data_IF_282959899967
#
_entry.id   IF_282959899967
#
_cell.length_a   1.000
_cell.length_b   1.000
_cell.length_c   1.000
_cell.angle_alpha   90.00
_cell.angle_beta   90.00
_cell.angle_gamma   90.00
#
_symmetry.space_group_name_H-M   'P 1'
#
loop_
_entity.id
_entity.type
_entity.pdbx_description
1 polymer ?
#
# COMPACT_ATOMS: atom_id res chain seq x y z
N UNK A 1 11.14 15.69 -13.07
CA UNK A 1 10.17 15.36 -12.08
C UNK A 1 9.18 14.33 -13.36
N UNK A 2 8.50 13.05 -13.00
CA UNK A 2 8.01 12.65 -13.98
C UNK A 2 6.52 13.46 -13.84
N UNK A 3 6.05 13.56 -15.23
CA UNK A 3 4.39 14.24 -15.26
C UNK A 3 3.75 13.42 -14.83
N UNK A 4 3.33 11.40 -14.88
CA UNK A 4 2.09 11.07 -14.15
C UNK A 4 2.17 11.22 -12.80
N UNK A 5 3.29 11.55 -12.09
CA UNK A 5 3.40 11.31 -11.06
C UNK A 5 3.25 12.83 -10.23
N UNK A 6 3.29 13.96 -10.97
CA UNK A 6 2.93 15.37 -10.55
C UNK A 6 1.81 15.65 -11.32
N UNK A 7 0.76 15.20 -12.22
CA UNK A 7 -0.50 15.29 -12.62
C UNK A 7 -1.48 14.27 -10.99
N UNK A 8 -0.95 13.28 -10.77
CA UNK A 8 -1.18 12.71 -9.91
C UNK A 8 -1.45 13.37 -8.19
N UNK A 9 -0.83 13.77 -8.23
CA UNK A 9 -0.14 14.13 -6.88
C UNK A 9 -0.61 15.87 -6.64
N UNK A 10 -1.00 16.73 -7.85
CA UNK A 10 -2.22 17.77 -7.70
C UNK A 10 -3.58 17.14 -7.97
N UNK A 11 -3.67 15.84 -8.55
CA UNK A 11 -5.09 15.33 -8.36
C UNK A 11 -5.61 15.25 -6.95
N UNK A 12 -4.56 14.76 -6.21
CA UNK A 12 -4.93 14.16 -4.93
C UNK A 12 -5.06 15.46 -3.95
N UNK A 13 -4.30 16.49 -4.33
CA UNK A 13 -4.83 17.56 -3.49
C UNK A 13 -5.46 18.72 -3.73
N UNK A 14 -6.46 18.39 -4.60
CA UNK A 14 -7.82 19.41 -5.14
C UNK A 14 -9.43 18.62 -5.11
N UNK A 15 -9.87 19.59 -4.42
CA UNK A 15 -11.42 19.62 -4.92
C UNK A 15 -12.28 20.25 -5.34
N UNK A 16 -11.58 20.31 -6.54
CA UNK A 16 -12.64 20.97 -7.90
C UNK A 16 -11.51 20.98 -9.27
N UNK A 17 -12.72 21.21 -10.03
CA UNK A 17 -12.49 21.20 -11.53
C UNK A 17 -11.66 21.02 -12.12
N UNK A 18 -11.59 19.69 -13.35
CA UNK A 18 -10.40 18.49 -14.03
C UNK A 18 -10.78 17.39 -14.00
N UNK A 19 -10.26 16.31 -14.46
CA UNK A 19 -10.84 14.95 -14.20
C UNK A 19 -9.88 15.04 -12.78
N UNK A 20 -10.40 14.61 -11.87
CA UNK A 20 -10.82 14.18 -10.49
C UNK A 20 -9.67 13.27 -10.61
N UNK A 21 -8.88 12.65 -9.21
CA UNK A 21 -8.01 12.09 -9.15
C UNK A 21 -8.81 10.06 -9.70
N UNK A 22 -9.86 10.31 -9.73
CA UNK A 22 -10.90 8.93 -9.80
C UNK A 22 -10.45 8.67 -11.69
N UNK A 23 -10.69 10.10 -12.18
CA UNK A 23 -10.89 9.50 -13.32
C UNK A 23 -9.54 9.53 -13.91
N UNK A 24 -8.25 10.10 -13.52
CA UNK A 24 -7.06 10.12 -14.27
C UNK A 24 -6.82 8.24 -13.66
N UNK A 25 -7.02 7.53 -12.99
CA UNK A 25 -6.48 6.73 -12.25
C UNK A 25 -7.50 5.73 -12.67
N UNK A 26 -8.71 5.87 -13.03
CA UNK A 26 -9.57 4.70 -13.73
C UNK A 26 -9.37 4.53 -15.43
N UNK A 27 -8.92 5.80 -15.79
CA UNK A 27 -8.99 5.64 -17.00
C UNK A 27 -7.16 4.99 -17.26
N UNK A 28 -6.10 5.15 -16.44
CA UNK A 28 -5.56 4.41 -16.37
C UNK A 28 -5.15 2.88 -16.37
N UNK A 29 -6.10 2.46 -15.31
CA UNK A 29 -6.78 1.18 -15.16
C UNK A 29 -7.79 0.29 -16.56
N UNK A 30 -8.15 1.29 -16.93
CA UNK A 30 -9.24 0.81 -17.65
C UNK A 30 -8.16 0.35 -18.87
N UNK A 31 -6.98 1.35 -19.52
CA UNK A 31 -6.11 0.94 -20.42
C UNK A 31 -5.52 -0.48 -19.98
N UNK A 32 -5.39 -0.85 -18.77
CA UNK A 32 -4.81 -1.71 -18.23
C UNK A 32 -5.50 -3.09 -18.50
N UNK A 33 -6.96 -3.40 -18.35
CA UNK A 33 -8.24 -3.86 -18.35
C UNK A 33 -7.92 -4.46 -20.47
N UNK A 34 -8.16 -3.65 -20.91
CA UNK A 34 -8.19 -3.82 -22.37
C UNK A 34 -6.65 -4.27 -23.16
N UNK A 35 -6.07 -4.04 -21.88
CA UNK A 35 -4.38 -4.53 -22.66
C UNK A 35 -3.66 -3.24 -23.56
N UNK A 36 -4.30 -2.21 -23.45
CA UNK A 36 -3.71 -1.07 -23.90
C UNK A 36 -2.25 -0.29 -23.30
N UNK A 37 -2.02 -0.89 -21.68
CA UNK A 37 -1.22 -0.75 -20.90
C UNK A 37 -0.72 -1.96 -20.38
N UNK A 38 0.45 -2.14 -20.28
CA UNK A 38 1.17 -3.72 -20.05
C UNK A 38 1.20 -3.22 -18.74
N UNK A 39 1.47 -3.90 -17.50
CA UNK A 39 1.53 -4.43 -16.21
C UNK A 39 1.39 -5.43 -15.45
N UNK A 40 1.81 -6.10 -14.56
CA UNK A 40 1.52 -7.22 -13.71
C UNK A 40 1.14 -6.72 -12.58
N UNK A 41 -0.19 -7.14 -11.74
CA UNK A 41 -0.42 -7.15 -11.05
C UNK A 41 0.20 -8.14 -10.05
N UNK A 42 0.72 -7.69 -8.78
CA UNK A 42 1.68 -8.30 -7.52
C UNK A 42 0.16 -8.62 -6.47
N UNK A 43 0.32 -10.23 -6.44
CA UNK A 43 -0.10 -10.38 -4.94
C UNK A 43 0.82 -10.29 -3.85
N UNK A 44 0.85 -9.26 -2.79
CA UNK A 44 1.28 -8.94 -2.42
C UNK A 44 1.13 -9.75 -1.01
N UNK A 45 2.64 -9.99 -0.21
CA UNK A 45 2.55 -10.64 1.26
C UNK A 45 1.53 -10.09 2.42
N UNK A 46 1.52 -9.21 2.56
CA UNK A 46 0.62 -8.42 3.50
C UNK A 46 -0.91 -8.34 2.93
N UNK A 47 -1.52 -9.37 2.15
CA UNK A 47 -3.07 -9.66 1.81
C UNK A 47 -3.60 -8.59 0.62
N UNK A 48 -3.27 -7.72 -0.13
CA UNK A 48 -3.44 -7.26 -1.01
C UNK A 48 -3.16 -7.25 -2.37
N UNK A 49 -3.41 -6.32 -3.71
CA UNK A 49 -3.17 -6.71 -4.55
C UNK A 49 -2.46 -5.35 -4.79
N UNK A 50 -0.99 -5.47 -5.52
CA UNK A 50 -0.58 -3.95 -5.95
C UNK A 50 -0.56 -4.11 -7.17
N UNK A 51 -0.80 -2.96 -7.82
CA UNK A 51 -0.55 -2.77 -9.57
C UNK A 51 0.07 -1.36 -9.75
N UNK A 52 1.51 -1.89 -9.76
CA UNK A 52 2.36 -0.46 -9.79
C UNK A 52 2.52 0.42 -11.32
N UNK A 53 1.82 1.24 -11.03
CA UNK A 53 1.37 2.43 -11.98
C UNK A 53 2.77 3.00 -12.81
N UNK A 54 3.60 3.34 -12.13
CA UNK A 54 4.86 3.90 -12.19
C UNK A 54 5.81 3.02 -11.02
N UNK A 55 7.03 3.16 -11.87
CA UNK A 55 8.56 2.83 -10.91
C UNK A 55 9.66 3.78 -11.79
N UNK A 56 10.56 5.28 -11.18
CA UNK A 56 10.57 5.84 -11.91
C UNK A 56 11.89 6.46 -11.01
N UNK A 57 13.29 6.32 -10.65
CA UNK A 57 13.86 6.50 -9.61
C UNK A 57 13.73 6.39 -8.32
N UNK A 58 13.43 7.30 -7.92
CA UNK A 58 12.63 7.32 -6.41
C UNK A 58 11.51 7.48 -6.21
N UNK A 59 10.69 7.80 -7.55
CA UNK A 59 9.18 7.62 -7.62
C UNK A 59 8.99 6.66 -7.71
N UNK A 60 7.38 6.20 -6.96
CA UNK A 60 6.69 5.29 -7.48
C UNK A 60 5.20 5.39 -7.33
N UNK A 61 4.37 4.75 -8.12
CA UNK A 61 3.11 4.84 -8.08
C UNK A 61 2.44 3.55 -8.08
N UNK A 62 1.21 3.32 -7.16
CA UNK A 62 0.66 2.04 -6.66
C UNK A 62 -0.51 2.63 -6.96
N UNK A 63 -1.42 1.12 -7.35
CA UNK A 63 -3.07 1.04 -7.10
C UNK A 63 -2.99 -0.11 -5.79
N UNK A 64 -3.17 -0.03 -4.82
CA UNK A 64 -3.61 -0.75 -3.89
C UNK A 64 -5.11 -1.42 -3.52
N UNK A 65 -5.26 -3.18 -4.19
CA UNK A 65 -6.59 -3.34 -3.98
C UNK A 65 -6.76 -4.28 -2.69
N UNK A 66 -7.28 -4.08 -1.76
CA UNK A 66 -7.68 -4.65 -0.63
C UNK A 66 -9.01 -5.68 -1.15
N UNK A 67 -8.91 -6.76 -0.40
CA UNK A 67 -10.13 -8.20 -0.35
C UNK A 67 -10.09 -8.16 0.96
N UNK A 68 -11.46 -8.01 1.77
CA UNK A 68 -11.20 -8.86 3.03
C UNK A 68 -11.26 -10.14 3.35
N UNK A 69 -11.09 -10.64 2.64
CA UNK A 69 -10.98 -11.86 2.95
C UNK A 69 -9.70 -12.69 2.61
N UNK A 70 -8.68 -11.36 1.87
CA UNK A 70 -7.18 -11.55 1.82
C UNK A 70 -6.62 -10.75 3.11
N UNK A 71 -7.16 -10.30 3.29
CA UNK A 71 -6.26 -8.87 4.45
C UNK A 71 -6.56 -9.93 5.76
N UNK A 72 -7.62 -10.71 5.96
CA UNK A 72 -8.36 -10.97 6.79
C UNK A 72 -6.95 -11.61 8.01
N UNK A 73 -7.06 -11.29 9.34
CA UNK A 73 -6.28 -11.72 10.01
C UNK A 73 -4.47 -11.25 9.64
N UNK A 74 -4.09 -9.91 8.92
CA UNK A 74 -3.07 -9.50 8.64
C UNK A 74 -3.03 -8.36 8.98
N UNK A 75 -2.52 -7.98 10.35
CA UNK A 75 -1.90 -6.64 10.76
C UNK A 75 -0.41 -6.90 10.93
N UNK A 76 0.39 -6.63 10.09
CA UNK A 76 1.68 -6.44 10.13
C UNK A 76 2.37 -5.10 10.48
N UNK A 77 3.02 -5.14 11.24
CA UNK A 77 3.00 -3.62 11.91
C UNK A 77 4.59 -3.61 11.05
N UNK A 78 4.43 -2.15 10.10
CA UNK A 78 5.48 -2.43 9.41
C UNK A 78 5.96 -0.92 9.14
N UNK A 79 7.00 -0.48 8.40
CA UNK A 79 7.10 0.93 8.04
C UNK A 79 7.87 1.08 6.80
N UNK A 80 7.98 1.97 6.16
CA UNK A 80 8.85 1.78 4.90
C UNK A 80 9.54 3.02 4.96
N UNK A 81 11.00 2.60 3.47
CA UNK A 81 11.81 3.71 3.17
C UNK A 81 11.28 4.75 2.60
N UNK A 82 10.04 4.87 2.50
CA UNK A 82 9.57 5.99 1.53
C UNK A 82 8.18 6.70 2.41
N UNK A 83 8.33 8.24 1.42
CA UNK A 83 6.87 8.65 2.13
C UNK A 83 5.62 8.28 1.08
N UNK A 84 4.83 8.15 1.37
CA UNK A 84 3.52 7.73 1.00
C UNK A 84 2.39 8.59 1.17
N UNK A 85 1.91 8.89 0.21
CA UNK A 85 0.63 9.67 0.24
C UNK A 85 -0.35 8.79 -0.71
N UNK A 86 -1.42 8.89 -0.02
CA UNK A 86 -2.09 7.51 -0.16
C UNK A 86 -3.88 8.44 -0.09
N UNK A 87 -4.53 8.40 -1.00
CA UNK A 87 -6.00 8.35 -1.27
C UNK A 87 -6.65 7.84 -2.00
N UNK A 88 -7.63 7.39 -0.96
CA UNK A 88 -8.76 6.48 -1.44
C UNK A 88 -10.04 6.97 -2.02
N UNK A 89 -9.55 5.91 -3.23
CA UNK A 89 -10.59 5.40 -4.53
C UNK A 89 -12.14 4.92 -4.51
N UNK A 90 -12.16 3.85 -3.39
CA UNK A 90 -13.65 3.24 -2.94
C UNK A 90 -13.56 2.61 -1.57
N UNK A 91 -14.84 2.36 -0.83
CA UNK A 91 -14.23 2.11 0.71
C UNK A 91 -13.72 2.42 1.64
N UNK A 92 -13.23 2.09 2.51
CA UNK A 92 -12.35 2.84 3.92
C UNK A 92 -10.99 2.00 4.15
N UNK A 93 -10.28 2.80 4.56
CA UNK A 93 -8.68 2.03 4.96
C UNK A 93 -8.42 2.65 6.40
N UNK A 94 -8.29 1.54 7.25
CA UNK A 94 -7.77 2.15 8.47
C UNK A 94 -5.91 2.17 8.86
N UNK A 95 -5.81 3.24 9.26
CA UNK A 95 -4.42 3.15 9.86
C UNK A 95 -3.95 3.19 11.14
N UNK A 96 -3.50 1.79 11.38
CA UNK A 96 -3.23 1.79 12.91
C UNK A 96 -1.75 2.77 13.22
N UNK A 97 -1.41 3.91 13.80
CA UNK A 97 -0.33 4.29 13.99
C UNK A 97 0.27 3.80 15.39
N UNK A 98 1.83 3.19 15.51
CA UNK A 98 2.69 2.92 16.64
C UNK A 98 3.36 3.26 16.63
N UNK A 99 3.74 3.41 17.99
CA UNK A 99 5.42 4.04 18.62
C UNK A 99 5.90 3.22 18.71
N UNK A 100 6.72 2.54 18.55
CA UNK A 100 8.37 1.53 18.63
C UNK A 100 9.45 1.71 19.62
N UNK A 101 9.39 0.96 20.49
CA UNK A 101 10.53 1.67 21.48
C UNK A 101 10.89 0.47 22.04
N UNK A 102 12.30 0.88 22.17
CA UNK A 102 13.96 -0.16 22.47
C UNK A 102 13.31 -1.09 23.72
N UNK A 103 13.26 -2.38 24.04
CA UNK A 103 13.18 -3.17 24.71
C UNK A 103 13.67 -4.42 24.91
N UNK A 104 14.84 -4.17 25.92
CA UNK A 104 15.90 -5.69 25.94
C UNK A 104 15.36 -6.52 27.15
N UNK A 105 14.71 -5.76 27.94
CA UNK A 105 14.41 -6.89 29.39
C UNK A 105 13.00 -7.64 28.75
N UNK A 106 11.83 -7.21 28.74
CA UNK A 106 11.00 -7.34 27.89
C UNK A 106 9.82 -7.19 26.74
N UNK A 107 10.91 -7.71 25.51
CA UNK A 107 10.66 -7.55 24.46
C UNK A 107 9.12 -8.16 23.82
N UNK A 108 8.37 -7.56 23.07
CA UNK A 108 7.44 -8.09 22.56
C UNK A 108 7.24 -8.70 21.18
N UNK A 109 8.20 -7.62 20.80
CA UNK A 109 8.64 -8.44 19.05
C UNK A 109 10.35 -7.99 18.76
N UNK A 110 10.39 -8.54 17.67
CA UNK A 110 11.97 -8.29 17.08
C UNK A 110 11.80 -6.81 15.63
N UNK A 111 12.71 -6.17 15.57
CA UNK A 111 12.92 -5.82 14.33
C UNK A 111 13.33 -6.38 13.19
N UNK A 112 12.71 -6.54 11.81
CA UNK A 112 12.94 -7.39 10.40
C UNK A 112 13.51 -5.95 9.40
N UNK A 113 14.84 -6.10 9.44
CA UNK A 113 14.79 -5.19 7.77
C UNK A 113 14.21 -5.99 6.59
N UNK A 114 14.10 -5.51 5.69
CA UNK A 114 12.81 -5.67 4.82
C UNK A 114 13.95 -5.73 3.57
N UNK A 115 14.48 -6.73 2.36
CA UNK A 115 14.95 -6.23 1.32
C UNK A 115 14.35 -6.78 0.05
N UNK A 116 13.82 -6.11 -0.86
CA UNK A 116 13.34 -6.84 -1.86
C UNK A 116 14.19 -6.51 -3.22
N UNK A 117 13.94 -7.53 -3.81
CA UNK A 117 14.78 -7.63 -5.34
C UNK A 117 13.24 -7.63 -5.95
N UNK A 118 13.76 -6.28 -6.57
CA UNK A 118 12.25 -6.44 -7.66
C UNK A 118 12.40 -7.35 -8.78
N UNK A 119 13.53 -7.68 -9.31
CA UNK A 119 14.44 -8.47 -10.41
C UNK A 119 13.36 -10.05 -10.36
N UNK A 120 14.01 -10.54 -8.92
CA UNK A 120 13.60 -11.67 -7.99
C UNK A 120 12.18 -11.95 -7.92
N UNK A 121 11.30 -10.81 -7.73
CA UNK A 121 10.39 -10.89 -7.21
C UNK A 121 10.46 -11.42 -5.61
N UNK A 122 11.49 -11.13 -5.00
CA UNK A 122 11.77 -11.83 -3.31
C UNK A 122 11.93 -10.76 -2.47
N UNK A 123 11.58 -10.56 -1.75
CA UNK A 123 11.61 -10.08 -0.19
C UNK A 123 12.86 -11.00 0.85
N UNK A 124 13.42 -10.72 0.78
CA UNK A 124 14.34 -10.78 2.22
C UNK A 124 14.24 -10.51 3.61
N UNK A 125 13.62 -11.00 4.42
CA UNK A 125 12.91 -10.57 5.62
C UNK A 125 14.18 -11.15 6.98
N UNK A 126 15.30 -10.24 7.14
CA UNK A 126 16.06 -10.14 7.90
C UNK A 126 16.22 -10.10 9.54
N UNK A 127 16.68 -10.62 10.54
CA UNK A 127 16.15 -10.36 11.98
C UNK A 127 17.37 -9.71 12.04
N UNK A 128 17.23 -8.29 12.72
CA UNK A 128 17.97 -7.43 13.53
C UNK A 128 18.35 -7.81 14.72
N UNK A 129 19.11 -7.08 15.73
CA UNK A 129 19.73 -7.01 17.25
C UNK A 129 18.47 -6.37 17.70
N UNK A 130 17.58 -5.46 17.09
CA UNK A 130 16.54 -5.05 17.37
C UNK A 130 15.39 -5.17 18.58
N UNK A 131 15.80 -5.43 19.61
CA UNK A 131 14.21 -6.31 20.67
C UNK A 131 13.58 -4.88 20.76
N UNK A 132 12.02 -5.14 20.62
CA UNK A 132 11.04 -3.72 20.70
C UNK A 132 9.55 -4.28 21.42
N UNK A 133 9.02 -3.04 21.73
CA UNK A 133 7.79 -2.93 22.00
C UNK A 133 6.92 -2.11 21.43
N UNK A 134 5.77 -2.07 21.27
CA UNK A 134 5.50 -0.95 20.62
C UNK A 134 3.95 -0.72 21.47
N UNK A 135 3.09 -0.26 21.32
CA UNK A 135 2.33 1.00 22.11
C UNK A 135 1.32 1.15 20.80
N UNK A 136 -0.24 1.41 20.63
CA UNK A 136 -1.29 1.81 19.90
C UNK A 136 -0.72 4.05 19.97
N UNK A 137 -0.42 4.71 19.35
CA UNK A 137 -0.80 6.01 19.14
C UNK A 137 -2.24 6.72 18.49
N UNK A 138 -2.92 5.51 18.02
CA UNK A 138 -4.22 5.95 17.11
C UNK A 138 -4.06 5.10 15.76
N UNK A 139 -5.94 5.18 15.63
CA UNK A 139 -5.95 4.71 14.42
C UNK A 139 -6.54 6.11 13.08
N UNK A 140 -6.67 5.95 12.58
CA UNK A 140 -7.05 6.95 11.60
C UNK A 140 -8.01 6.24 10.61
N UNK A 141 -8.77 6.32 10.31
CA UNK A 141 -9.96 5.75 8.87
C UNK A 141 -10.04 6.93 8.02
N UNK A 142 -9.70 6.21 6.73
CA UNK A 142 -10.23 7.21 5.58
C UNK A 142 -10.96 6.65 4.44
N UNK A 143 -12.14 7.25 4.04
CA UNK A 143 -12.94 6.61 3.00
C UNK A 143 -12.71 7.53 1.86
N UNK A 144 -13.70 7.17 0.93
CA UNK A 144 -13.68 7.98 -0.34
C UNK A 144 -13.56 9.31 -0.73
N UNK A 145 -12.60 9.37 -1.33
CA UNK A 145 -11.52 10.76 -1.67
C UNK A 145 -10.80 11.55 -0.69
N UNK A 146 -10.76 10.61 0.63
CA UNK A 146 -9.68 11.20 1.64
C UNK A 146 -8.64 10.91 1.48
N UNK A 147 -7.30 11.91 1.74
CA UNK A 147 -6.07 11.42 1.20
C UNK A 147 -5.42 11.17 3.04
N UNK A 148 -4.44 10.23 2.93
CA UNK A 148 -3.41 10.16 4.67
C UNK A 148 -2.06 10.17 3.99
N UNK A 149 -0.84 10.42 4.91
CA UNK A 149 0.28 10.68 4.72
C UNK A 149 0.75 9.36 5.63
N UNK A 150 1.79 9.13 5.24
CA UNK A 150 3.30 8.28 6.31
C UNK A 150 4.49 8.29 5.66
N UNK A 151 5.11 8.90 6.74
CA UNK A 151 6.13 9.56 6.52
C UNK A 151 7.25 8.28 6.68
N UNK A 152 8.39 8.45 6.02
CA UNK A 152 9.37 7.11 6.29
C UNK A 152 10.18 7.02 7.25
N UNK A 153 9.69 5.51 7.71
CA UNK A 153 10.19 5.37 9.09
C UNK A 153 9.01 5.07 9.93
N UNK A 154 7.70 5.70 9.49
CA UNK A 154 6.67 5.52 10.44
C UNK A 154 5.89 4.45 10.53
N UNK A 155 6.10 3.81 11.77
CA UNK A 155 5.18 2.34 11.50
C UNK A 155 4.10 2.46 11.77
N UNK A 156 2.87 1.46 11.23
CA UNK A 156 1.92 1.34 11.30
C UNK A 156 1.24 0.21 10.74
N UNK A 157 -0.17 -0.35 10.77
CA UNK A 157 -0.71 -1.50 10.54
C UNK A 157 -1.70 -1.12 9.92
N UNK A 158 -2.01 -1.58 8.40
CA UNK A 158 -3.34 -1.37 7.72
C UNK A 158 -4.50 -2.18 7.88
N UNK A 159 -5.84 -1.86 8.22
CA UNK A 159 -6.92 -2.48 8.31
C UNK A 159 -7.92 -1.81 7.34
N UNK A 160 -9.25 -2.96 7.23
CA UNK A 160 -10.02 -2.91 6.53
C UNK A 160 -11.13 -2.53 7.43
N UNK A 161 -12.11 -1.65 8.29
CA UNK A 161 -12.73 -1.59 9.36
C UNK A 161 -14.03 -1.88 9.35
N UNK A 162 -14.54 -2.32 8.15
CA UNK A 162 -15.89 -2.44 7.63
C UNK A 162 -15.79 -3.75 7.39
N UNK A 163 -14.70 -4.81 6.86
CA UNK A 163 -14.43 -5.70 6.24
C UNK A 163 -15.35 -5.39 5.07
N UNK A 164 -15.32 -4.55 4.03
CA UNK A 164 -15.37 -3.93 3.05
C UNK A 164 -13.85 -3.98 2.15
N UNK A 165 -14.04 -4.07 0.76
CA UNK A 165 -13.17 -3.84 -0.47
C UNK A 165 -13.24 -3.10 -0.33
N UNK A 166 -11.76 -2.70 -0.44
CA UNK A 166 -10.94 -0.78 -0.57
C UNK A 166 -10.25 -0.63 -1.53
N UNK A 167 -9.72 0.22 -2.52
CA UNK A 167 -8.76 0.66 -3.17
C UNK A 167 -8.31 2.20 -2.93
N UNK A 168 -7.02 1.83 -2.90
CA UNK A 168 -5.97 3.07 -2.95
C UNK A 168 -5.26 3.70 -3.66
N UNK A 169 -5.06 4.81 -4.63
CA UNK A 169 -3.87 4.97 -5.29
C UNK A 169 -2.93 5.79 -4.09
N UNK A 170 -1.85 4.89 -4.38
CA UNK A 170 -0.50 5.32 -3.61
C UNK A 170 0.45 6.16 -4.48
N UNK A 171 0.95 7.57 -3.71
CA UNK A 171 2.05 8.11 -4.34
C UNK A 171 3.29 8.01 -3.66
N UNK A 172 4.77 7.16 -4.20
CA UNK A 172 5.39 7.41 -3.21
C UNK A 172 6.77 7.96 -3.63
N UNK A 173 7.84 8.29 -2.08
CA UNK A 173 9.08 8.84 -2.91
C UNK A 173 10.03 7.70 -1.99
N UNK A 174 10.95 7.79 -2.07
CA UNK A 174 12.13 7.11 -1.15
C UNK A 174 12.73 8.08 -0.73
N UNK A 175 13.27 8.56 0.08
CA UNK A 175 14.24 9.26 1.08
C UNK A 175 15.52 8.39 1.26
N UNK A 176 16.50 8.90 1.56
CA UNK A 176 17.48 8.53 2.24
C UNK A 176 17.34 8.40 3.73
N UNK A 177 18.03 6.93 4.27
CA UNK A 177 18.03 6.82 5.46
C UNK A 177 17.83 5.95 6.28
N UNK A 178 16.08 5.88 6.15
CA UNK A 178 15.01 4.82 6.69
C UNK A 178 15.14 3.81 5.61
N UNK A 179 14.63 2.16 5.89
CA UNK A 179 14.88 1.31 5.11
C UNK A 179 13.33 0.50 5.53
N UNK A 180 12.95 -0.54 5.43
CA UNK A 180 11.83 -1.03 5.38
C UNK A 180 11.73 -1.82 6.49
N UNK A 181 10.96 -2.04 7.86
CA UNK A 181 11.41 -2.56 8.63
C UNK A 181 9.58 -3.43 8.72
N UNK A 182 9.25 -5.08 9.41
CA UNK A 182 8.54 -5.43 9.98
C UNK A 182 8.91 -5.94 11.31
N UNK A 183 8.10 -5.73 12.00
CA UNK A 183 7.94 -6.49 13.40
C UNK A 183 7.65 -7.73 13.45
N UNK A 184 8.18 -8.72 14.00
CA UNK A 184 7.76 -9.81 14.40
C UNK A 184 8.37 -10.66 15.39
N UNK A 185 8.40 -11.99 15.58
CA UNK A 185 8.30 -12.59 17.12
C UNK A 185 9.96 -13.01 17.48
N UNK A 186 10.25 -12.45 18.54
CA UNK A 186 11.19 -12.08 19.40
C UNK A 186 12.36 -13.01 18.69
N UNK A 187 11.90 -14.76 18.61
CA UNK A 187 12.78 -15.38 18.46
C UNK A 187 12.69 -15.61 16.60
N UNK A 188 12.13 -15.09 16.10
CA UNK A 188 12.09 -14.98 14.45
C UNK A 188 13.06 -15.19 14.27
N UNK A 189 13.18 -16.33 13.05
CA UNK A 189 14.51 -16.22 11.70
C UNK A 189 14.41 -15.65 10.43
N UNK A 190 15.42 -15.37 9.66
CA UNK A 190 15.49 -15.04 8.35
C UNK A 190 14.61 -15.71 7.80
N UNK A 191 13.64 -15.41 6.68
CA UNK A 191 12.73 -16.04 5.58
C UNK A 191 13.00 -14.97 4.19
N UNK A 192 12.35 -15.83 3.19
CA UNK A 192 12.34 -14.97 1.99
C UNK A 192 10.81 -15.38 2.08
N UNK A 193 10.50 -14.00 1.39
CA UNK A 193 9.11 -13.96 0.74
C UNK A 193 8.82 -13.77 -0.49
N UNK A 194 8.05 -14.77 -1.64
CA UNK A 194 7.98 -14.06 -2.74
C UNK A 194 6.78 -13.43 -2.92
N UNK A 195 7.23 -12.56 -3.70
CA UNK A 195 5.55 -11.67 -4.55
C UNK A 195 5.36 -12.11 -5.89
N UNK A 196 4.36 -12.83 -5.72
CA UNK A 196 3.41 -13.73 -6.83
C UNK A 196 2.79 -12.50 -7.86
N UNK A 197 3.72 -12.39 -9.21
CA UNK A 197 2.72 -11.72 -10.27
C UNK A 197 1.70 -12.40 -10.62
N UNK A 198 0.48 -11.87 -10.41
CA UNK A 198 -0.71 -12.03 -11.10
C UNK A 198 -0.42 -12.62 -12.50
N UNK A 199 -1.15 -13.37 -13.61
CA UNK A 199 -1.08 -13.89 -14.74
C UNK A 199 -1.60 -12.16 -15.74
N UNK A 200 -2.11 -12.30 -16.68
CA UNK A 200 -2.51 -11.15 -17.82
C UNK A 200 -3.88 -10.71 -17.78
N UNK A 201 -4.38 -12.08 -17.45
CA UNK A 201 -5.97 -11.98 -17.32
C UNK A 201 -6.67 -11.62 -15.91
N UNK A 202 -5.96 -12.29 -14.75
CA UNK A 202 -6.06 -11.56 -13.48
C UNK A 202 -5.77 -10.06 -13.31
N UNK A 203 -4.78 -9.91 -13.95
CA UNK A 203 -4.12 -8.49 -14.04
C UNK A 203 -5.25 -7.26 -14.72
N UNK A 204 -5.87 -7.69 -15.69
CA UNK A 204 -6.66 -7.37 -16.19
C UNK A 204 -8.03 -7.40 -15.56
N UNK A 205 -8.35 -8.09 -14.84
CA UNK A 205 -9.75 -8.10 -14.32
C UNK A 205 -9.85 -7.50 -13.40
N UNK A 206 -8.31 -7.34 -12.20
CA UNK A 206 -8.30 -6.54 -10.95
C UNK A 206 -8.30 -5.46 -11.52
N UNK A 207 -7.78 -4.45 -12.51
CA UNK A 207 -7.83 -3.66 -13.28
C UNK A 207 -9.32 -2.61 -13.60
N UNK A 208 -10.08 -3.58 -14.18
CA UNK A 208 -11.10 -3.42 -14.67
C UNK A 208 -12.18 -3.32 -13.62
N UNK A 209 -12.02 -4.61 -12.25
CA UNK A 209 -12.94 -4.02 -11.13
C UNK A 209 -12.70 -2.95 -10.66
N UNK A 210 -11.75 -2.49 -10.10
CA UNK A 210 -11.27 -1.26 -9.91
C UNK A 210 -11.82 -0.10 -10.60
N UNK A 211 -11.57 -0.02 -12.07
CA UNK A 211 -12.12 0.79 -12.50
C UNK A 211 -13.51 0.86 -12.33
N UNK A 212 -14.33 0.33 -12.68
CA UNK A 212 -15.55 0.01 -12.73
C UNK A 212 -16.50 0.41 -11.60
N UNK A 213 -15.39 0.28 -10.40
CA UNK A 213 -16.22 0.67 -8.97
C UNK A 213 -15.72 1.88 -8.55
N UNK A 214 -14.66 2.83 -9.13
CA UNK A 214 -14.57 4.00 -8.83
C UNK A 214 -15.28 5.26 -10.10
N UNK A 215 -15.52 4.31 -11.15
CA UNK A 215 -16.69 4.49 -12.25
C UNK A 215 -18.21 4.82 -11.73
N UNK A 216 -18.52 4.10 -10.95
CA UNK A 216 -19.86 4.02 -10.59
C UNK A 216 -20.24 5.09 -8.95
N UNK A 217 -20.83 5.57 -9.44
CA UNK A 217 -21.45 6.47 -8.08
C UNK A 217 -22.20 5.84 -6.89
N UNK A 218 -21.30 5.50 -6.04
CA UNK A 218 -22.13 4.69 -4.98
C UNK A 218 -24.00 5.41 -4.48
N UNK A 219 -24.75 4.27 -5.39
CA UNK A 219 -26.38 4.72 -5.26
C UNK A 219 -26.94 4.29 -4.10
N UNK A 220 -26.02 4.40 -3.59
CA UNK A 220 -26.17 4.36 -1.85
C UNK A 220 -26.21 5.70 -0.93
N UNK A 221 -27.12 6.46 -1.33
CA UNK A 221 -27.85 7.88 -0.67
C UNK A 221 -28.61 7.26 0.10
N UNK A 222 -29.00 7.70 1.35
CA UNK A 222 -30.04 7.12 2.17
C UNK A 222 -31.43 7.56 1.61
#
# INVERSE_FOLDING_TARGET
>A
MNELFTTLDRAAGRTAAGPGLDGLVGGLLAQVADGRRVLRAVDHPLGFYCLPVLREGVLGVCVHVFDPIRAAGRREIHCHSWELKSSVLYGRVGNLRVGVFDEAARPSHRAFEVYSDAAAGVDEVRPTPRLVRWEPLGEEVSGRGETYTLAAGEFHATALPDDEPAATVVLGRTVPGPVDVVLGPVDGGARRVVRRLCDADRTARIAGEVARRIGGRDDSGP
#
